data_IF_757415326352
#
_entry.id   IF_757415326352
#
_cell.length_a   1.000
_cell.length_b   1.000
_cell.length_c   1.000
_cell.angle_alpha   90.00
_cell.angle_beta   90.00
_cell.angle_gamma   90.00
#
_symmetry.space_group_name_H-M   'P 1'
#
loop_
_entity.id
_entity.type
_entity.pdbx_description
1 polymer ?
#
# COMPACT_ATOMS: atom_id res chain seq x y z
N UNK A 1 9.70 -4.17 36.58
CA UNK A 1 8.66 -2.71 36.31
C UNK A 1 9.47 -1.87 35.75
N UNK A 2 9.44 -1.61 33.87
CA UNK A 2 9.95 -1.04 33.25
C UNK A 2 8.96 0.58 33.59
N UNK A 3 9.93 1.46 33.92
CA UNK A 3 8.93 2.86 33.84
C UNK A 3 8.62 3.30 32.61
N UNK A 4 7.08 3.82 32.81
CA UNK A 4 6.12 4.37 31.19
C UNK A 4 7.51 5.50 30.82
N UNK A 5 7.67 5.73 29.67
CA UNK A 5 8.15 6.33 28.95
C UNK A 5 7.85 8.07 29.27
N UNK A 6 8.53 8.75 29.52
CA UNK A 6 8.17 10.12 29.63
C UNK A 6 7.80 11.02 28.36
N UNK A 7 8.32 10.34 27.38
CA UNK A 7 7.79 10.95 26.41
C UNK A 7 7.53 10.42 24.85
N UNK A 8 6.92 11.28 23.63
CA UNK A 8 6.28 10.26 22.61
C UNK A 8 7.69 9.76 22.17
N UNK A 9 8.63 10.70 22.14
CA UNK A 9 9.40 10.05 21.43
C UNK A 9 10.32 8.75 22.25
N UNK A 10 10.99 8.54 23.36
CA UNK A 10 11.25 7.74 24.22
C UNK A 10 10.28 6.35 24.28
N UNK A 11 9.09 6.60 24.09
CA UNK A 11 7.87 5.38 23.49
C UNK A 11 8.02 5.02 22.46
N UNK A 12 8.56 5.52 21.41
CA UNK A 12 9.04 5.61 19.72
C UNK A 12 9.88 4.46 19.96
N UNK A 13 11.83 5.09 19.97
CA UNK A 13 12.57 4.32 20.71
C UNK A 13 12.13 2.72 20.95
N UNK A 14 11.75 2.77 22.07
CA UNK A 14 11.33 1.60 22.48
C UNK A 14 10.82 0.70 22.04
N UNK A 15 9.44 1.37 21.19
CA UNK A 15 8.69 0.12 20.40
C UNK A 15 9.55 0.12 19.05
N UNK A 16 10.72 0.68 18.84
CA UNK A 16 11.88 0.41 17.22
C UNK A 16 12.28 -0.79 18.21
N UNK A 17 13.34 -0.49 18.99
CA UNK A 17 14.29 -1.12 20.28
C UNK A 17 13.74 -2.88 20.01
N UNK A 18 12.07 -3.08 20.70
CA UNK A 18 11.53 -4.06 20.50
C UNK A 18 11.08 -4.53 19.21
N UNK A 19 10.61 -4.10 18.76
CA UNK A 19 10.69 -4.57 16.69
C UNK A 19 11.94 -5.79 16.46
N UNK A 20 12.87 -4.61 16.64
CA UNK A 20 14.07 -5.00 15.67
C UNK A 20 14.43 -5.79 16.79
N UNK A 21 14.26 -6.40 17.65
CA UNK A 21 14.94 -7.55 19.08
C UNK A 21 13.59 -8.65 18.89
N UNK A 22 12.67 -8.66 18.29
CA UNK A 22 11.92 -9.86 18.37
C UNK A 22 11.33 -10.34 16.65
N UNK A 23 11.32 -9.16 15.62
CA UNK A 23 11.31 -9.79 14.30
C UNK A 23 12.10 -9.79 13.72
N UNK A 24 13.92 -9.65 14.22
CA UNK A 24 14.73 -9.69 12.95
C UNK A 24 14.99 -10.87 12.86
N UNK A 25 15.17 -12.10 14.02
CA UNK A 25 14.96 -13.68 13.58
C UNK A 25 14.26 -14.36 12.35
N UNK A 26 12.87 -13.65 12.59
CA UNK A 26 11.79 -13.57 11.17
C UNK A 26 11.63 -12.67 9.81
N UNK A 27 13.10 -12.37 9.92
CA UNK A 27 13.23 -11.66 8.59
C UNK A 27 12.35 -10.31 8.98
N UNK A 28 12.53 -9.34 10.04
CA UNK A 28 11.46 -8.39 10.12
C UNK A 28 12.64 -6.93 9.62
N UNK A 29 12.23 -6.17 9.37
CA UNK A 29 13.04 -5.20 8.95
C UNK A 29 11.99 -3.81 9.49
N UNK A 30 12.92 -3.27 10.29
CA UNK A 30 12.06 -1.95 10.77
C UNK A 30 12.51 -0.70 9.84
N UNK A 31 11.53 0.33 9.54
CA UNK A 31 12.09 1.44 9.11
C UNK A 31 10.83 2.50 9.93
N UNK A 32 11.83 3.48 10.00
CA UNK A 32 11.06 4.83 10.58
C UNK A 32 11.84 6.02 9.87
N UNK A 33 9.92 6.79 9.57
CA UNK A 33 10.00 7.59 8.61
C UNK A 33 9.15 8.94 9.22
N UNK A 34 9.43 10.06 9.35
CA UNK A 34 8.73 10.76 9.62
C UNK A 34 7.86 10.92 11.30
N UNK A 35 8.42 10.11 11.57
CA UNK A 35 8.21 9.98 13.08
C UNK A 35 7.57 8.49 13.05
N UNK A 36 6.82 8.29 12.26
CA UNK A 36 6.14 6.76 12.14
C UNK A 36 7.42 5.57 11.76
N UNK A 37 6.83 4.22 12.53
CA UNK A 37 7.40 3.04 12.82
C UNK A 37 6.83 2.24 11.58
N UNK A 38 7.16 1.50 10.55
CA UNK A 38 7.04 0.41 9.62
C UNK A 38 7.51 -0.66 10.12
N UNK A 39 7.03 -2.00 10.00
CA UNK A 39 7.64 -3.36 9.87
C UNK A 39 7.37 -3.96 9.04
N UNK A 40 8.65 -4.36 8.18
CA UNK A 40 8.35 -4.79 7.15
C UNK A 40 8.64 -6.19 7.43
N UNK A 41 7.98 -7.45 6.59
CA UNK A 41 7.96 -8.79 6.77
C UNK A 41 7.42 -9.56 5.62
N UNK A 42 8.01 -10.81 5.90
CA UNK A 42 7.96 -11.95 4.93
C UNK A 42 6.54 -12.31 4.38
N UNK A 43 5.80 -12.10 4.07
CA UNK A 43 4.47 -12.90 3.71
C UNK A 43 4.02 -14.33 4.75
N UNK A 44 4.82 -15.33 4.42
CA UNK A 44 4.97 -16.41 5.05
C UNK A 44 4.76 -16.31 6.66
N UNK A 45 5.22 -15.03 7.26
CA UNK A 45 5.18 -14.71 8.24
C UNK A 45 4.11 -13.89 9.14
N UNK A 46 3.11 -13.64 8.09
CA UNK A 46 2.39 -12.58 8.23
C UNK A 46 1.30 -13.12 9.87
N UNK A 47 0.63 -13.97 9.95
CA UNK A 47 0.05 -14.79 10.84
C UNK A 47 0.71 -14.58 12.01
N UNK A 48 1.92 -15.16 11.82
CA UNK A 48 2.40 -15.43 13.33
C UNK A 48 3.16 -13.98 13.57
N UNK A 49 3.27 -13.25 13.45
CA UNK A 49 3.89 -12.09 13.66
C UNK A 49 3.01 -11.16 14.34
N UNK A 50 1.70 -11.39 13.04
CA UNK A 50 0.64 -10.51 13.59
C UNK A 50 -0.30 -11.21 15.23
N UNK A 51 0.43 -12.03 15.75
CA UNK A 51 -0.07 -12.92 16.91
C UNK A 51 0.48 -12.51 17.79
N UNK A 52 2.11 -12.29 17.47
CA UNK A 52 2.69 -12.21 18.65
C UNK A 52 2.93 -10.42 18.81
N UNK A 53 2.46 -9.45 17.72
CA UNK A 53 2.00 -8.20 18.00
C UNK A 53 0.85 -7.98 18.58
N UNK A 54 -0.17 -8.70 18.78
CA UNK A 54 -1.47 -8.67 19.72
C UNK A 54 -1.02 -8.66 21.28
N UNK A 55 -0.70 -10.28 21.15
CA UNK A 55 -0.28 -11.14 22.15
C UNK A 55 0.47 -10.75 23.60
N UNK A 56 1.50 -10.44 22.67
CA UNK A 56 3.10 -9.76 23.34
C UNK A 56 2.87 -8.52 24.23
N UNK A 57 3.00 -8.84 25.52
CA UNK A 57 3.20 -7.52 27.00
C UNK A 57 3.82 -6.74 26.12
N UNK A 58 4.81 -6.28 25.19
CA UNK A 58 5.30 -5.10 25.06
C UNK A 58 4.90 -4.71 23.89
N UNK A 59 3.93 -5.01 23.25
CA UNK A 59 3.53 -4.41 21.77
C UNK A 59 1.82 -4.19 22.30
N UNK A 60 0.72 -5.24 22.46
CA UNK A 60 -0.18 -5.08 23.00
C UNK A 60 -1.36 -4.75 21.73
N UNK A 61 -1.15 -4.46 20.46
CA UNK A 61 -1.97 -4.24 19.62
C UNK A 61 -3.21 -4.86 19.23
N UNK A 62 -4.51 -4.33 20.45
CA UNK A 62 -5.40 -5.03 20.23
C UNK A 62 -6.12 -4.70 19.60
N UNK A 63 -6.00 -3.50 18.25
CA UNK A 63 -6.97 -2.79 17.43
C UNK A 63 -6.45 -3.29 16.27
N UNK A 64 -6.95 -3.98 14.70
CA UNK A 64 -6.07 -3.60 13.44
C UNK A 64 -7.27 -2.35 13.06
N UNK A 65 -7.20 -1.13 12.85
CA UNK A 65 -7.42 0.06 12.39
C UNK A 65 -7.75 -0.46 11.15
N UNK A 66 -6.94 -1.04 10.58
CA UNK A 66 -7.31 -0.44 8.53
C UNK A 66 -6.43 -1.57 8.00
N UNK A 67 -6.64 -2.43 7.08
CA UNK A 67 -5.62 -3.34 5.80
C UNK A 67 -5.89 -2.75 4.36
N UNK A 68 -5.09 -2.39 4.24
CA UNK A 68 -5.25 -1.68 2.57
C UNK A 68 -4.13 -2.63 1.73
N UNK A 69 -4.40 -2.65 0.61
CA UNK A 69 -3.52 -3.32 -0.53
C UNK A 69 -2.68 -2.06 -1.25
N UNK A 70 -1.54 -2.52 -2.07
CA UNK A 70 -1.07 -1.58 -2.66
C UNK A 70 -0.60 -2.14 -3.97
N UNK A 71 -0.75 -1.31 -4.92
CA UNK A 71 0.07 -2.16 -6.16
C UNK A 71 0.94 -1.01 -6.53
N UNK A 72 1.87 -1.22 -6.81
CA UNK A 72 3.87 -0.60 -7.03
C UNK A 72 3.91 -0.75 -8.76
N UNK A 73 3.37 -1.18 -9.35
CA UNK A 73 3.50 -1.16 -10.67
C UNK A 73 4.33 0.14 -11.39
N UNK A 74 3.48 1.22 -10.94
CA UNK A 74 3.73 2.56 -11.78
C UNK A 74 4.51 3.30 -10.51
N UNK A 75 5.21 2.83 -9.08
CA UNK A 75 5.85 3.48 -8.38
C UNK A 75 6.89 3.77 -8.54
N UNK A 76 7.45 5.19 -8.75
CA UNK A 76 8.60 6.10 -9.25
C UNK A 76 8.78 5.90 -10.74
N UNK A 77 7.60 5.25 -11.09
CA UNK A 77 7.93 6.13 -13.08
C UNK A 77 7.13 7.14 -12.63
N UNK A 78 7.77 8.35 -13.86
CA UNK A 78 7.05 9.30 -14.97
C UNK A 78 5.85 8.54 -15.54
N UNK A 79 4.47 9.21 -15.00
CA UNK A 79 3.44 8.67 -16.06
C UNK A 79 3.45 9.35 -17.77
N UNK A 80 4.64 9.93 -18.13
CA UNK A 80 4.86 10.55 -19.42
C UNK A 80 6.51 11.00 -19.28
N UNK A 81 6.70 10.66 -20.52
CA UNK A 81 8.13 10.76 -20.69
C UNK A 81 8.29 12.46 -21.94
N UNK A 82 8.58 13.44 -21.67
CA UNK A 82 8.75 14.63 -22.66
C UNK A 82 10.29 13.98 -23.29
N UNK A 83 9.75 13.49 -24.24
CA UNK A 83 10.87 13.03 -25.24
C UNK A 83 11.85 14.31 -26.02
N UNK A 84 11.30 15.50 -26.05
CA UNK A 84 11.61 17.07 -26.10
C UNK A 84 11.29 18.00 -25.20
N UNK A 85 12.91 18.72 -24.96
CA UNK A 85 12.90 19.64 -24.59
C UNK A 85 11.76 20.79 -25.08
N UNK A 86 10.82 21.61 -24.81
CA UNK A 86 10.65 22.85 -24.71
C UNK A 86 11.53 24.06 -24.32
N UNK A 87 11.56 24.65 -25.21
CA UNK A 87 12.31 26.32 -25.58
C UNK A 87 11.75 26.88 -23.98
N UNK A 88 10.28 26.65 -23.53
CA UNK A 88 10.02 27.22 -22.56
C UNK A 88 10.09 26.74 -20.81
N UNK A 89 10.71 25.80 -21.29
CA UNK A 89 11.80 25.69 -19.87
C UNK A 89 10.20 24.99 -18.65
N UNK A 90 9.70 23.94 -19.25
CA UNK A 90 8.67 23.17 -18.62
C UNK A 90 9.26 21.68 -18.08
N UNK A 91 9.63 21.44 -16.50
CA UNK A 91 9.93 20.34 -16.18
C UNK A 91 10.30 19.02 -17.20
N UNK A 92 11.12 18.75 -17.05
CA UNK A 92 10.89 16.85 -17.38
C UNK A 92 10.67 16.44 -17.02
N UNK A 93 10.14 15.19 -16.78
CA UNK A 93 9.69 14.28 -16.12
C UNK A 93 10.83 13.06 -16.13
N UNK A 94 11.48 13.01 -15.00
CA UNK A 94 13.08 12.07 -15.00
C UNK A 94 12.32 10.70 -14.49
N UNK A 95 13.11 9.69 -15.38
CA UNK A 95 12.42 8.74 -15.29
C UNK A 95 13.54 7.75 -13.83
N UNK A 96 12.83 7.54 -12.94
CA UNK A 96 13.15 7.08 -11.45
C UNK A 96 13.70 5.73 -11.88
N UNK A 97 14.60 5.58 -11.55
CA UNK A 97 15.07 3.73 -11.34
C UNK A 97 14.52 3.37 -9.94
N UNK A 98 13.46 2.67 -9.94
CA UNK A 98 12.87 1.73 -9.28
C UNK A 98 13.60 0.99 -8.16
N UNK A 99 13.94 1.60 -6.46
CA UNK A 99 15.12 1.56 -5.86
C UNK A 99 14.42 -0.11 -5.62
N UNK A 100 13.56 -0.59 -5.93
CA UNK A 100 13.05 -1.82 -5.35
C UNK A 100 12.00 -2.23 -6.33
N UNK A 101 11.63 -2.06 -7.44
CA UNK A 101 11.01 -3.32 -8.15
C UNK A 101 11.93 -3.91 -9.13
N UNK A 102 12.68 -4.71 -8.45
CA UNK A 102 13.32 -6.13 -8.45
C UNK A 102 11.99 -6.94 -9.33
N UNK A 103 12.34 -7.32 -10.34
CA UNK A 103 11.54 -8.43 -11.42
C UNK A 103 10.46 -8.75 -11.35
N UNK A 104 9.16 -7.47 -10.56
CA UNK A 104 7.73 -8.54 -10.63
C UNK A 104 7.70 -8.73 -9.32
N UNK A 105 8.51 -9.32 -8.90
CA UNK A 105 8.11 -10.14 -7.39
C UNK A 105 7.79 -9.24 -6.38
N UNK A 106 7.73 -7.72 -6.39
CA UNK A 106 6.99 -7.04 -5.22
C UNK A 106 6.26 -5.78 -5.89
N UNK A 107 5.44 -6.44 -6.93
CA UNK A 107 4.10 -5.33 -7.15
C UNK A 107 3.16 -5.02 -6.31
N UNK A 108 2.64 -6.47 -5.27
CA UNK A 108 1.94 -6.04 -4.36
C UNK A 108 2.07 -6.27 -3.16
N UNK A 109 1.76 -5.46 -1.99
CA UNK A 109 1.91 -5.03 -0.43
C UNK A 109 0.56 -4.69 0.22
N UNK A 110 0.02 -5.77 1.30
CA UNK A 110 -0.56 -5.75 2.24
C UNK A 110 -0.17 -4.32 3.39
N UNK A 111 -0.54 -3.58 3.60
CA UNK A 111 -0.51 -3.17 4.29
C UNK A 111 -1.30 -2.85 6.14
N UNK A 112 -1.07 -3.00 6.77
CA UNK A 112 -1.81 -3.54 8.26
C UNK A 112 -1.46 -2.04 9.35
N UNK A 113 -2.63 -1.04 9.86
CA UNK A 113 -1.81 -0.43 10.88
C UNK A 113 -2.71 -0.55 12.42
N UNK A 114 -1.84 -0.71 12.83
CA UNK A 114 -2.35 -1.46 14.01
C UNK A 114 -2.05 -0.15 15.18
N UNK A 115 -3.43 -0.54 16.42
CA UNK A 115 -3.31 0.60 17.68
C UNK A 115 -3.30 -0.41 18.83
N UNK A 116 -2.13 0.05 19.44
CA UNK A 116 -2.43 -0.45 20.76
C UNK A 116 -2.94 0.96 22.05
N UNK A 117 -3.90 0.87 22.32
CA UNK A 117 -4.69 1.60 23.35
C UNK A 117 -4.29 1.84 24.71
N UNK A 118 -3.63 0.66 25.30
CA UNK A 118 -2.81 0.51 26.02
C UNK A 118 -1.47 1.25 26.56
N UNK A 119 -0.72 0.93 25.39
CA UNK A 119 0.41 1.46 25.10
C UNK A 119 0.58 2.78 24.23
N UNK A 120 -0.63 3.18 23.95
CA UNK A 120 -0.31 4.62 22.98
C UNK A 120 0.36 4.58 22.37
N UNK A 121 0.52 3.29 21.14
CA UNK A 121 1.56 2.99 20.00
C UNK A 121 0.71 2.94 18.46
N UNK A 122 0.91 2.88 17.55
CA UNK A 122 0.59 2.79 16.38
C UNK A 122 2.00 1.87 15.77
N UNK A 123 1.77 0.87 15.04
CA UNK A 123 2.64 0.61 13.94
C UNK A 123 2.00 0.33 12.68
N UNK A 124 2.79 0.30 11.55
CA UNK A 124 2.29 0.02 10.16
C UNK A 124 2.99 -1.50 9.91
N UNK A 125 2.54 -2.60 9.45
CA UNK A 125 3.12 -3.73 9.21
C UNK A 125 2.92 -3.74 7.81
N UNK A 126 4.01 -4.16 6.94
CA UNK A 126 4.01 -4.23 5.36
C UNK A 126 4.24 -5.44 5.29
N UNK A 127 3.85 -6.31 4.09
CA UNK A 127 4.36 -7.49 3.59
C UNK A 127 4.00 -7.28 2.29
N UNK A 128 4.69 -7.61 1.39
CA UNK A 128 5.54 -8.03 0.51
C UNK A 128 5.13 -8.90 -0.69
N UNK A 129 3.78 -8.87 -1.87
CA UNK A 129 3.21 -10.44 -2.24
C UNK A 129 4.18 -10.40 -3.55
N UNK A 130 3.87 -11.88 -3.92
CA UNK A 130 4.19 -12.47 -5.75
C UNK A 130 2.84 -11.91 -6.37
N UNK A 131 3.79 -11.00 -8.13
CA UNK A 131 2.90 -9.99 -8.83
C UNK A 131 2.21 -11.37 -9.11
N UNK A 132 2.28 -12.78 -9.05
CA UNK A 132 1.93 -13.61 -10.53
C UNK A 132 0.82 -13.87 -9.25
N UNK A 133 1.03 -14.81 -8.27
CA UNK A 133 0.08 -15.05 -7.12
C UNK A 133 -0.10 -14.28 -5.97
N UNK A 134 -0.37 -13.10 -5.19
CA UNK A 134 -0.61 -12.06 -4.25
C UNK A 134 -1.26 -13.43 -3.68
N UNK A 135 -1.06 -13.69 -3.05
CA UNK A 135 -1.31 -14.69 -1.48
C UNK A 135 -1.15 -14.29 -0.15
N UNK A 136 -1.75 -14.06 0.50
CA UNK A 136 -1.23 -14.03 2.03
C UNK A 136 -2.38 -14.20 3.20
N UNK A 137 -1.56 -14.51 4.31
CA UNK A 137 -2.58 -15.49 4.83
C UNK A 137 -3.62 -14.55 5.76
N UNK A 138 -4.94 -14.63 5.99
CA UNK A 138 -5.90 -13.32 6.85
C UNK A 138 -5.70 -13.77 7.96
N UNK A 139 -5.83 -12.76 8.33
CA UNK A 139 -5.46 -12.47 10.14
C UNK A 139 -6.71 -11.86 10.79
N UNK A 140 -7.99 -12.44 10.04
CA UNK A 140 -9.26 -12.54 10.66
C UNK A 140 -10.05 -13.07 11.79
N UNK A 141 -9.00 -14.08 11.94
CA UNK A 141 -8.98 -14.80 13.72
C UNK A 141 -8.33 -14.21 14.25
N UNK A 142 -7.26 -13.21 14.37
CA UNK A 142 -6.83 -12.45 15.16
C UNK A 142 -7.10 -11.29 15.67
N UNK A 143 -8.29 -10.61 14.13
CA UNK A 143 -9.30 -9.18 14.77
C UNK A 143 -10.03 -9.48 14.05
N UNK A 144 -11.25 -9.55 14.33
CA UNK A 144 -12.61 -9.92 13.33
C UNK A 144 -12.92 -8.75 12.90
N UNK A 145 -12.42 -7.38 13.21
CA UNK A 145 -12.75 -6.39 12.42
C UNK A 145 -11.71 -6.36 11.05
N UNK A 146 -11.26 -6.77 10.19
CA UNK A 146 -10.55 -6.71 9.40
C UNK A 146 -11.43 -7.87 8.14
N UNK A 147 -12.19 -8.24 8.68
CA UNK A 147 -12.96 -8.83 7.44
C UNK A 147 -13.49 -8.18 6.01
N UNK A 148 -14.13 -6.94 6.28
CA UNK A 148 -14.59 -5.96 5.53
C UNK A 148 -13.32 -5.56 4.54
N UNK A 149 -12.17 -4.91 5.56
CA UNK A 149 -10.71 -4.47 4.88
C UNK A 149 -9.85 -5.85 4.00
N UNK A 150 -9.90 -6.81 4.40
CA UNK A 150 -9.68 -7.94 3.56
C UNK A 150 -10.31 -8.27 2.19
N UNK A 151 -11.71 -8.53 2.27
CA UNK A 151 -12.72 -8.14 1.21
C UNK A 151 -11.78 -6.90 0.33
N UNK A 152 -12.40 -5.88 0.82
CA UNK A 152 -11.88 -4.49 -0.49
C UNK A 152 -10.52 -4.89 -0.55
N UNK A 153 -9.85 -5.58 -0.25
CA UNK A 153 -8.34 -5.33 -0.61
C UNK A 153 -8.57 -6.42 -1.88
N UNK A 154 -8.92 -7.59 -1.66
CA UNK A 154 -8.89 -8.47 -2.44
C UNK A 154 -10.46 -7.89 -3.96
N UNK A 155 -11.66 -7.18 -3.42
CA UNK A 155 -12.05 -6.47 -4.69
C UNK A 155 -11.57 -5.74 -5.27
N UNK A 156 -10.90 -4.94 -4.76
CA UNK A 156 -9.86 -4.04 -5.84
C UNK A 156 -8.66 -4.18 -6.24
N UNK A 157 -7.67 -5.28 -5.43
CA UNK A 157 -6.37 -5.39 -6.44
C UNK A 157 -6.28 -6.64 -6.37
N UNK A 158 -7.31 -7.74 -5.96
CA UNK A 158 -6.88 -9.43 -6.59
C UNK A 158 -6.25 -9.83 -5.53
N UNK A 159 -6.03 -9.15 -4.36
CA UNK A 159 -4.89 -9.86 -3.03
C UNK A 159 -6.02 -11.02 -2.62
N UNK A 160 -5.72 -12.08 -2.96
CA UNK A 160 -5.99 -13.30 -1.99
C UNK A 160 -5.53 -13.07 -0.30
N UNK A 161 -6.28 -13.50 0.68
CA UNK A 161 -6.53 -13.82 2.02
C UNK A 161 -6.78 -15.51 2.14
N UNK A 162 -6.11 -15.94 2.09
CA UNK A 162 -5.76 -17.28 3.11
C UNK A 162 -6.33 -17.87 4.06
N UNK A 163 -7.41 -18.76 4.12
CA UNK A 163 -8.31 -18.85 4.89
C UNK A 163 -9.60 -18.19 5.90
N UNK A 164 -9.64 -16.90 4.99
CA UNK A 164 -10.64 -15.79 5.11
C UNK A 164 -11.81 -16.67 4.73
N UNK A 165 -12.72 -16.59 5.68
CA UNK A 165 -14.40 -17.41 5.54
C UNK A 165 -15.44 -17.32 4.45
N UNK A 166 -15.25 -16.14 4.04
CA UNK A 166 -16.46 -15.42 3.44
C UNK A 166 -15.53 -14.53 2.24
N UNK A 167 -14.43 -14.72 1.39
CA UNK A 167 -13.95 -13.46 0.79
C UNK A 167 -14.25 -13.93 -0.94
N UNK A 168 -15.31 -12.57 -0.66
CA UNK A 168 -16.32 -12.12 -1.84
C UNK A 168 -16.28 -10.56 -2.25
N UNK A 169 -16.04 -10.20 -3.09
CA UNK A 169 -16.56 -8.82 -3.84
C UNK A 169 -17.66 -8.08 -2.49
N UNK A 170 -17.18 -7.28 -2.40
CA UNK A 170 -17.80 -6.05 -1.74
C UNK A 170 -18.01 -4.63 -2.52
N UNK A 171 -17.25 -4.17 -3.10
CA UNK A 171 -17.77 -2.76 -3.75
C UNK A 171 -17.80 -2.60 -4.78
N UNK A 172 -17.57 -4.06 -5.86
CA UNK A 172 -17.88 -3.58 -6.98
C UNK A 172 -19.33 -4.76 -7.45
N UNK A 173 -19.62 -4.63 -8.61
CA UNK A 173 -20.86 -5.24 -9.12
C UNK A 173 -20.55 -6.84 -8.89
N UNK A 174 -21.77 -7.94 -9.08
CA UNK A 174 -21.74 -8.84 -9.28
C UNK A 174 -20.70 -9.59 -10.47
N UNK A 175 -21.08 -8.86 -11.56
CA UNK A 175 -20.40 -9.07 -13.03
C UNK A 175 -19.65 -8.25 -13.62
N UNK A 176 -19.20 -7.40 -12.40
CA UNK A 176 -17.61 -6.62 -12.48
C UNK A 176 -16.19 -7.73 -12.90
N UNK A 177 -15.75 -7.83 -14.07
CA UNK A 177 -14.57 -8.07 -14.36
C UNK A 177 -13.11 -7.15 -13.72
N UNK A 178 -12.17 -7.77 -13.34
CA UNK A 178 -10.78 -7.12 -12.82
C UNK A 178 -11.28 -6.24 -11.59
N UNK A 179 -10.16 -6.04 -11.50
CA UNK A 179 -9.52 -5.13 -10.41
C UNK A 179 -8.98 -3.90 -10.04
N UNK A 180 -10.62 -2.72 -10.08
CA UNK A 180 -10.27 -1.86 -10.65
C UNK A 180 -9.44 -0.58 -9.68
N UNK A 181 -8.15 -1.07 -8.59
CA UNK A 181 -7.08 -0.36 -8.13
C UNK A 181 -6.06 -0.71 -8.51
N UNK A 182 -5.98 -2.02 -9.85
CA UNK A 182 -4.79 -2.26 -10.19
C UNK A 182 -3.90 -1.07 -11.16
N UNK A 183 -2.65 -0.80 -11.00
CA UNK A 183 -2.28 0.59 -12.09
C UNK A 183 -2.44 -0.02 -13.41
N UNK A 184 -2.56 -1.04 -14.10
CA UNK A 184 -2.73 -1.67 -15.59
C UNK A 184 -4.27 -1.30 -15.41
N UNK A 185 -5.26 -1.14 -14.45
CA UNK A 185 -6.56 -1.56 -15.10
C UNK A 185 -6.62 -0.03 -15.58
N UNK A 186 -7.43 0.20 -17.03
CA UNK A 186 -8.14 1.55 -17.42
C UNK A 186 -9.04 2.42 -16.17
N UNK A 187 -9.12 3.94 -15.98
CA UNK A 187 -9.77 5.02 -15.47
C UNK A 187 -11.24 4.65 -15.82
N UNK A 188 -11.13 4.64 -17.45
CA UNK A 188 -12.86 4.35 -18.42
C UNK A 188 -13.14 3.02 -17.76
N UNK A 189 -12.54 1.83 -17.15
CA UNK A 189 -12.99 1.11 -17.26
C UNK A 189 -12.96 0.30 -18.54
N UNK A 190 -13.87 -0.93 -18.76
CA UNK A 190 -13.65 -1.94 -20.05
C UNK A 190 -15.94 -1.77 -20.44
N UNK A 191 -16.66 -1.66 -19.51
CA UNK A 191 -17.58 -1.93 -19.90
C UNK A 191 -18.82 -0.51 -18.81
N UNK A 192 -19.26 0.03 -19.97
CA UNK A 192 -20.08 1.08 -19.33
C UNK A 192 -21.58 0.45 -19.16
N UNK A 193 -22.15 0.87 -18.31
CA UNK A 193 -23.79 0.64 -17.79
C UNK A 193 -24.96 1.98 -18.52
N UNK A 194 -26.04 1.38 -19.46
CA UNK A 194 -26.96 2.10 -19.87
C UNK A 194 -27.66 1.33 -19.49
N UNK A 195 -29.20 2.13 -19.17
CA UNK A 195 -30.31 1.75 -19.32
C UNK A 195 -31.51 1.93 -20.60
N UNK A 196 -31.30 0.87 -21.20
CA UNK A 196 -32.20 0.47 -22.52
C UNK A 196 -33.74 0.31 -22.21
N UNK A 197 -34.36 1.73 -22.95
CA UNK A 197 -35.91 1.87 -22.35
C UNK A 197 -36.64 0.98 -23.11
N UNK A 198 -36.43 0.53 -24.37
CA UNK A 198 -36.77 -0.61 -25.19
C UNK A 198 -36.77 -1.60 -24.24
N UNK A 199 -36.18 -2.24 -23.84
CA UNK A 199 -35.64 -3.69 -23.09
C UNK A 199 -36.60 -3.37 -21.85
N UNK A 200 -36.27 -2.10 -21.18
CA UNK A 200 -36.75 -2.13 -19.72
C UNK A 200 -35.60 -2.66 -18.55
N UNK A 201 -34.45 -2.99 -19.10
CA UNK A 201 -33.08 -3.03 -18.29
C UNK A 201 -32.09 -1.97 -18.57
N UNK A 202 -30.81 -2.69 -17.74
CA UNK A 202 -29.50 -2.19 -17.79
C UNK A 202 -28.94 -3.36 -18.62
N UNK A 203 -28.48 -2.91 -19.58
CA UNK A 203 -27.54 -3.42 -20.74
C UNK A 203 -25.85 -2.81 -20.18
N UNK A 204 -25.18 -4.19 -20.56
CA UNK A 204 -23.96 -3.68 -20.81
C UNK A 204 -23.37 -3.68 -22.12
N UNK A 205 -22.38 -2.37 -21.80
CA UNK A 205 -22.01 -2.11 -23.76
C UNK A 205 -20.39 -1.99 -23.36
N UNK A 206 -19.37 -2.44 -23.79
CA UNK A 206 -18.27 -1.46 -24.25
C UNK A 206 -18.53 0.11 -24.02
N UNK A 207 -17.17 0.56 -22.84
CA UNK A 207 -17.07 2.08 -22.99
C UNK A 207 -16.86 3.06 -24.22
N UNK A 208 -17.66 3.73 -24.39
CA UNK A 208 -17.07 4.77 -25.15
C UNK A 208 -16.56 5.68 -24.78
N UNK A 209 -16.12 6.09 -23.21
CA UNK A 209 -15.68 7.35 -22.83
C UNK A 209 -14.49 7.42 -22.88
N UNK A 210 -14.31 8.69 -23.73
CA UNK A 210 -12.54 8.90 -24.16
C UNK A 210 -11.78 9.36 -22.86
N UNK A 211 -10.78 9.14 -22.46
CA UNK A 211 -10.30 9.55 -20.74
C UNK A 211 -9.24 11.10 -21.50
N UNK A 212 -9.58 12.15 -20.68
CA UNK A 212 -9.30 13.83 -21.12
C UNK A 212 -8.63 13.75 -19.90
N UNK A 213 -7.35 14.14 -20.25
CA UNK A 213 -6.08 14.89 -19.72
C UNK A 213 -6.31 16.03 -19.64
N UNK A 214 -6.91 16.93 -18.81
CA UNK A 214 -6.76 18.13 -18.90
C UNK A 214 -5.71 18.76 -18.42
N UNK A 215 -5.02 18.11 -17.68
CA UNK A 215 -3.90 18.79 -17.09
C UNK A 215 -2.53 18.08 -17.10
N UNK A 216 -1.72 18.22 -17.52
CA UNK A 216 -0.66 17.31 -17.76
C UNK A 216 0.28 17.23 -16.29
N UNK A 217 0.38 16.14 -15.72
CA UNK A 217 1.16 15.59 -14.43
C UNK A 217 2.26 16.02 -14.98
N UNK A 218 3.01 17.02 -14.16
CA UNK A 218 4.84 17.50 -14.51
C UNK A 218 5.47 16.80 -13.11
N UNK A 219 6.27 15.54 -12.95
CA UNK A 219 7.12 15.52 -12.16
C UNK A 219 8.36 16.80 -12.26
N UNK A 220 8.70 17.47 -11.50
CA UNK A 220 9.90 17.65 -11.11
C UNK A 220 10.36 17.09 -9.93
N UNK A 221 12.34 16.84 -10.57
CA UNK A 221 12.98 16.27 -9.83
C UNK A 221 13.35 18.22 -9.14
N UNK A 222 12.84 18.31 -8.36
CA UNK A 222 13.61 19.65 -7.27
C UNK A 222 13.87 19.46 -6.26
N UNK A 223 15.61 19.30 -5.74
CA UNK A 223 16.40 18.85 -5.26
C UNK A 223 16.38 20.25 -3.81
N UNK A 224 15.65 21.10 -4.05
CA UNK A 224 15.14 21.94 -3.02
C UNK A 224 14.88 21.67 -1.67
N UNK A 225 13.83 20.51 -2.01
CA UNK A 225 13.26 19.62 -1.00
C UNK A 225 13.86 18.19 -0.53
N UNK A 226 15.00 17.75 -0.69
CA UNK A 226 15.75 16.89 -0.27
C UNK A 226 16.56 17.12 0.96
N UNK A 227 16.33 16.95 1.93
CA UNK A 227 17.32 17.38 3.17
C UNK A 227 19.37 16.98 2.67
N UNK A 228 19.34 17.55 2.30
CA UNK A 228 20.94 17.13 2.46
C UNK A 228 21.50 17.84 1.07
N UNK A 229 21.11 17.49 -0.32
CA UNK A 229 21.29 18.13 -1.19
C UNK A 229 21.69 20.25 -1.30
N UNK A 230 22.92 19.82 -0.85
CA UNK A 230 23.55 21.63 -1.29
C UNK A 230 23.46 22.29 -2.63
N UNK A 231 23.11 23.38 -2.34
CA UNK A 231 23.22 23.75 -4.07
C UNK A 231 24.57 23.17 -5.06
N UNK A 232 23.86 22.14 -5.73
CA UNK A 232 24.71 21.91 -7.36
C UNK A 232 25.67 22.57 -7.86
N UNK A 233 26.67 22.60 -7.39
CA UNK A 233 28.26 23.54 -7.74
C UNK A 233 28.11 24.35 -9.42
N UNK A 234 27.64 25.32 -9.22
CA UNK A 234 27.83 26.21 -10.72
C UNK A 234 29.29 25.92 -11.15
N UNK A 235 29.66 25.01 -11.47
CA UNK A 235 30.74 24.76 -12.45
C UNK A 235 30.83 25.29 -13.44
N UNK A 236 31.89 26.53 -13.84
CA UNK A 236 32.21 27.12 -14.90
C UNK A 236 32.20 26.70 -16.07
#
# INVERSE_FOLDING_TARGET
>A
MTAKPSTPMERLEQLENGLKSAFAALGGEVSRHRGELTLTIPRERVREVMVRLRDGPAFRFDECMDVCGVDYLAYGESEWTTAGASSSGFGRAAERERPDAGDGERRFAVVYHLLSVALNQRLRVKAFLDAAEPIVDSVIDIWRGVDWFEREAFDMLGILFAGHPDLRRILTDYGFVGHPFRKDFPLSGHVEMRYDPEQQRVVYEPVTVEPRVLVPRVIREDNRYEPGAGPAGAAG
#
